data_IF_384922449180
#
_entry.id   IF_384922449180
#
_cell.length_a   1.000
_cell.length_b   1.000
_cell.length_c   1.000
_cell.angle_alpha   90.00
_cell.angle_beta   90.00
_cell.angle_gamma   90.00
#
_symmetry.space_group_name_H-M   'P 1'
#
loop_
_entity.id
_entity.type
_entity.pdbx_description
1 polymer ?
#
# COMPACT_ATOMS: atom_id res chain seq x y z
N UNK A 1 -30.96 -9.05 -7.33
CA UNK A 1 -29.36 -8.79 -7.54
C UNK A 1 -29.24 -7.17 -7.49
N UNK A 2 -28.10 -6.38 -7.09
CA UNK A 2 -27.34 -5.48 -6.58
C UNK A 2 -27.40 -4.93 -8.33
N UNK A 3 -27.42 -3.69 -8.32
CA UNK A 3 -26.89 -2.88 -9.74
C UNK A 3 -26.36 -1.25 -9.24
N UNK A 4 -25.17 -1.32 -9.39
CA UNK A 4 -24.68 0.21 -9.08
C UNK A 4 -25.37 1.59 -10.49
N UNK A 5 -25.54 2.18 -9.63
CA UNK A 5 -26.25 3.22 -10.40
C UNK A 5 -24.71 4.51 -10.14
N UNK A 6 -24.06 5.04 -11.24
CA UNK A 6 -23.28 6.53 -11.26
C UNK A 6 -22.88 6.28 -12.77
N UNK A 7 -22.27 7.47 -12.81
CA UNK A 7 -21.91 8.58 -14.31
C UNK A 7 -20.29 8.49 -14.10
N UNK A 8 -20.02 8.53 -15.42
CA UNK A 8 -18.78 8.57 -16.02
C UNK A 8 -18.58 9.77 -16.54
N UNK A 9 -17.79 10.48 -15.37
CA UNK A 9 -17.04 11.59 -15.50
C UNK A 9 -16.10 11.94 -15.50
N UNK A 10 -15.82 13.43 -16.59
CA UNK A 10 -14.47 13.37 -17.02
C UNK A 10 -13.56 13.52 -16.20
N UNK A 11 -14.07 13.45 -14.61
CA UNK A 11 -12.89 13.40 -13.27
C UNK A 11 -12.28 11.71 -13.45
N UNK A 12 -13.24 11.23 -13.66
CA UNK A 12 -13.14 9.83 -13.93
C UNK A 12 -12.25 9.22 -14.76
N UNK A 13 -12.79 9.76 -15.90
CA UNK A 13 -12.16 9.17 -17.06
C UNK A 13 -10.91 9.58 -17.20
N UNK A 14 -10.19 10.84 -16.61
CA UNK A 14 -9.66 11.46 -16.84
C UNK A 14 -8.14 10.58 -16.13
N UNK A 15 -9.00 10.02 -14.57
CA UNK A 15 -8.13 9.73 -13.64
C UNK A 15 -7.75 8.51 -13.86
N UNK A 16 -8.90 7.87 -14.34
CA UNK A 16 -8.24 6.10 -15.27
C UNK A 16 -7.19 6.10 -16.26
N UNK A 17 -7.20 7.03 -17.06
CA UNK A 17 -6.29 7.13 -18.37
C UNK A 17 -4.77 7.38 -17.19
N UNK A 18 -4.98 8.26 -16.30
CA UNK A 18 -3.53 8.45 -15.66
C UNK A 18 -3.14 7.39 -14.77
N UNK A 19 -4.16 6.67 -14.43
CA UNK A 19 -3.62 5.25 -13.74
C UNK A 19 -3.23 4.33 -14.85
N UNK A 20 -3.65 4.52 -15.62
CA UNK A 20 -3.58 3.18 -16.55
C UNK A 20 -2.02 3.18 -17.36
N UNK A 21 -1.39 4.75 -17.32
CA UNK A 21 -0.20 5.31 -17.66
C UNK A 21 0.77 5.09 -16.64
N UNK A 22 0.43 5.35 -15.37
CA UNK A 22 1.68 4.89 -14.32
C UNK A 22 1.41 3.63 -14.12
N UNK A 23 0.42 2.51 -14.64
CA UNK A 23 0.87 1.31 -14.08
C UNK A 23 1.22 0.62 -15.55
N UNK A 24 1.65 0.76 -16.46
CA UNK A 24 1.99 0.33 -17.66
C UNK A 24 3.71 1.04 -17.62
N UNK A 25 4.03 2.15 -17.12
CA UNK A 25 5.78 2.41 -16.49
C UNK A 25 5.81 1.55 -15.45
N UNK A 26 5.20 1.12 -14.50
CA UNK A 26 5.50 0.79 -13.30
C UNK A 26 6.08 -1.00 -13.30
N UNK A 27 4.92 -1.15 -14.52
CA UNK A 27 5.49 -2.75 -15.10
C UNK A 27 6.40 -2.86 -15.83
N UNK A 28 6.60 -2.18 -16.89
CA UNK A 28 7.92 -2.33 -18.02
C UNK A 28 9.02 -1.35 -17.35
N UNK A 29 9.10 -1.18 -15.88
CA UNK A 29 10.32 -0.59 -15.15
C UNK A 29 11.27 -1.74 -14.47
N UNK A 30 12.30 -1.89 -15.04
CA UNK A 30 13.45 -3.14 -14.43
C UNK A 30 13.54 -2.61 -13.07
N UNK A 31 13.64 -2.93 -12.14
CA UNK A 31 13.74 -2.86 -10.59
C UNK A 31 14.89 -3.86 -10.23
N UNK A 32 16.22 -3.92 -9.27
CA UNK A 32 16.81 -4.81 -8.83
C UNK A 32 15.82 -5.97 -7.60
N UNK A 33 16.08 -6.79 -7.16
CA UNK A 33 15.04 -7.83 -6.17
C UNK A 33 15.35 -6.98 -5.15
N UNK A 34 16.62 -6.32 -4.65
CA UNK A 34 16.74 -5.93 -3.09
C UNK A 34 15.51 -4.94 -3.00
N UNK A 35 15.50 -4.20 -4.16
CA UNK A 35 14.24 -2.61 -3.93
C UNK A 35 13.15 -2.94 -4.15
N UNK A 36 12.11 -4.44 -4.77
CA UNK A 36 11.15 -4.73 -4.54
C UNK A 36 10.85 -5.28 -3.58
N UNK A 37 11.34 -6.15 -2.94
CA UNK A 37 11.85 -6.31 -1.42
C UNK A 37 11.09 -5.46 -0.49
N UNK A 38 12.29 -4.57 -0.68
CA UNK A 38 11.76 -3.14 0.47
C UNK A 38 10.69 -2.35 0.13
N UNK A 39 10.25 -2.14 -1.37
CA UNK A 39 8.85 -1.57 -1.81
C UNK A 39 8.14 -2.45 -0.59
N UNK A 40 7.95 -3.84 -1.33
CA UNK A 40 6.56 -4.49 -0.60
C UNK A 40 6.80 -4.49 1.41
N UNK A 41 8.15 -4.52 1.47
CA UNK A 41 8.01 -4.62 2.85
C UNK A 41 7.08 -3.06 3.19
N UNK A 42 7.65 -1.94 2.76
CA UNK A 42 7.51 -0.79 3.16
C UNK A 42 5.72 -0.17 3.18
N UNK A 43 5.31 -0.65 1.66
CA UNK A 43 4.27 -0.93 1.29
C UNK A 43 2.96 -1.38 2.48
N UNK A 44 3.59 -2.76 3.08
CA UNK A 44 3.04 -3.65 3.89
C UNK A 44 2.72 -2.50 5.28
N UNK A 45 3.80 -2.29 5.96
CA UNK A 45 3.86 -1.48 6.98
C UNK A 45 2.83 -0.18 6.56
N UNK A 46 3.04 0.34 5.47
CA UNK A 46 2.36 1.31 5.39
C UNK A 46 0.71 1.50 5.41
N UNK A 47 0.24 0.03 4.82
CA UNK A 47 -0.51 -0.11 4.70
C UNK A 47 -1.68 -0.80 6.09
N UNK A 48 -0.80 -1.21 6.88
CA UNK A 48 -1.06 -2.28 8.10
C UNK A 48 -0.89 -0.78 9.03
N UNK A 49 -0.44 0.13 8.93
CA UNK A 49 -0.83 1.39 10.05
C UNK A 49 -1.48 2.05 9.41
N UNK A 50 -1.72 2.47 8.73
CA UNK A 50 -2.91 3.91 7.90
C UNK A 50 -4.12 2.65 8.49
N UNK A 51 -4.37 1.32 7.89
CA UNK A 51 -5.45 1.31 8.12
C UNK A 51 -6.15 0.74 9.51
N UNK A 52 -5.27 0.61 10.40
CA UNK A 52 -5.25 0.58 11.89
C UNK A 52 -5.68 2.10 12.14
N UNK A 53 -4.64 3.04 11.73
CA UNK A 53 -5.11 4.28 11.95
C UNK A 53 -6.40 4.99 12.07
N UNK A 54 -6.65 4.87 10.63
CA UNK A 54 -8.12 5.10 10.94
C UNK A 54 -9.24 4.81 11.37
N UNK A 55 -9.34 3.55 11.80
CA UNK A 55 -9.95 3.23 13.26
C UNK A 55 -9.30 3.46 14.77
N UNK A 56 -8.46 4.11 14.88
CA UNK A 56 -8.35 4.81 16.21
C UNK A 56 -6.78 4.16 16.90
N UNK A 57 -6.45 2.90 15.87
CA UNK A 57 -4.70 2.74 16.39
C UNK A 57 -3.93 3.71 16.41
N UNK A 58 -3.62 4.24 17.23
CA UNK A 58 -2.41 5.39 16.85
C UNK A 58 -0.61 4.67 17.58
N UNK A 59 -0.64 3.75 17.40
CA UNK A 59 0.96 3.20 17.43
C UNK A 59 1.04 4.05 16.18
N UNK A 60 2.66 4.53 16.58
CA UNK A 60 3.95 5.47 15.69
C UNK A 60 3.94 4.39 14.51
N UNK A 61 4.29 4.45 13.35
CA UNK A 61 4.65 3.89 12.13
C UNK A 61 6.19 2.54 12.50
N UNK A 62 7.11 3.82 13.23
CA UNK A 62 8.16 2.40 13.84
C UNK A 62 8.04 1.75 14.35
N UNK A 63 6.83 1.45 15.38
CA UNK A 63 6.23 0.69 16.40
C UNK A 63 5.70 -0.69 14.95
N UNK A 64 4.63 0.01 14.88
CA UNK A 64 3.80 -0.71 13.21
C UNK A 64 4.84 -1.62 12.81
N UNK A 65 6.07 -0.77 12.19
CA UNK A 65 6.96 -1.53 11.40
C UNK A 65 7.76 -2.76 12.58
N UNK A 66 7.88 -2.43 13.20
CA UNK A 66 8.93 -3.65 14.42
C UNK A 66 8.06 -5.25 14.28
N UNK A 67 6.45 -4.53 14.64
CA UNK A 67 5.56 -5.42 14.74
C UNK A 67 5.36 -6.15 13.70
N UNK A 68 5.29 -5.37 12.73
CA UNK A 68 5.17 -6.46 11.07
C UNK A 68 6.17 -7.16 10.64
N UNK A 69 7.36 -6.48 11.01
CA UNK A 69 8.37 -7.05 10.16
C UNK A 69 9.38 -8.39 10.96
N UNK A 70 8.41 -8.68 12.28
CA UNK A 70 9.02 -10.33 13.13
C UNK A 70 7.92 -10.72 13.21
N UNK A 71 8.74 -12.28 12.94
CA UNK A 71 8.25 -13.55 13.65
C UNK A 71 7.53 -12.65 15.21
N UNK A 72 6.83 -12.34 15.90
CA UNK A 72 6.63 -11.97 17.29
C UNK A 72 6.19 -12.56 17.79
N UNK A 73 7.00 -12.80 18.78
CA UNK A 73 6.95 -13.86 20.17
C UNK A 73 6.12 -12.61 21.11
N UNK A 74 4.79 -12.98 21.26
CA UNK A 74 4.08 -12.18 22.13
C UNK A 74 4.65 -12.78 23.98
N UNK A 75 5.10 -11.97 24.31
CA UNK A 75 5.52 -12.20 25.63
C UNK A 75 3.85 -11.97 26.36
N UNK A 76 3.80 -13.24 27.02
CA UNK A 76 2.76 -13.49 28.07
C UNK A 76 2.72 -12.31 28.89
N UNK A 77 1.49 -11.24 29.15
CA UNK A 77 0.92 -10.23 29.23
C UNK A 77 0.21 -10.76 30.53
N UNK A 78 0.18 -10.32 31.74
CA UNK A 78 -0.75 -9.64 33.41
C UNK A 78 -1.38 -8.41 32.48
N UNK A 79 -2.42 -8.36 32.37
CA UNK A 79 -3.40 -6.97 32.13
C UNK A 79 -3.61 -6.49 30.94
N UNK A 80 -3.75 -5.21 30.52
CA UNK A 80 -4.29 -4.26 29.86
C UNK A 80 -2.98 -4.29 28.69
N UNK A 81 -1.98 -4.00 28.99
CA UNK A 81 -0.97 -3.80 27.95
C UNK A 81 -0.12 -4.98 27.80
N UNK A 82 0.22 -4.72 26.43
CA UNK A 82 1.06 -6.27 25.46
C UNK A 82 2.56 -5.24 25.31
N UNK A 83 3.73 -6.71 25.58
CA UNK A 83 5.12 -6.43 25.22
C UNK A 83 5.14 -7.05 23.81
N UNK A 84 5.63 -6.58 22.81
CA UNK A 84 6.60 -7.05 21.68
C UNK A 84 7.55 -7.07 21.35
N UNK A 85 8.88 -7.83 21.03
CA UNK A 85 9.97 -7.57 21.07
C UNK A 85 10.79 -8.36 20.27
N UNK A 86 10.78 -7.27 19.06
CA UNK A 86 12.27 -7.60 17.60
C UNK A 86 13.21 -8.38 18.13
N UNK A 87 13.82 -8.90 16.64
CA UNK A 87 14.88 -9.80 16.60
C UNK A 87 15.86 -9.17 17.38
N UNK A 88 16.08 -7.75 17.76
CA UNK A 88 17.35 -6.99 17.99
C UNK A 88 17.02 -6.78 19.46
N UNK A 89 15.82 -7.44 19.95
CA UNK A 89 15.56 -6.94 21.54
C UNK A 89 14.66 -5.39 21.68
N UNK A 90 14.94 -4.52 21.20
CA UNK A 90 13.55 -3.83 20.96
C UNK A 90 12.20 -3.62 21.24
N UNK A 91 11.52 -3.30 22.41
CA UNK A 91 10.28 -3.48 23.29
C UNK A 91 9.51 -2.62 22.08
N UNK A 92 8.20 -2.65 21.69
CA UNK A 92 7.21 -2.25 21.78
C UNK A 92 5.68 -2.05 23.27
N UNK A 93 5.61 -1.73 23.80
CA UNK A 93 4.79 -1.32 24.90
C UNK A 93 3.29 -1.21 24.81
N UNK A 94 2.15 -1.90 24.17
CA UNK A 94 0.95 -0.83 23.94
C UNK A 94 -0.23 -1.56 24.46
N UNK A 95 -1.49 -1.17 24.45
CA UNK A 95 -2.55 -1.67 24.60
C UNK A 95 -2.58 -3.53 23.99
N UNK A 96 -2.81 -4.15 24.74
CA UNK A 96 -3.07 -5.55 23.94
C UNK A 96 -4.03 -5.47 22.10
N UNK A 97 -4.89 -4.75 22.40
CA UNK A 97 -5.91 -4.14 21.56
C UNK A 97 -5.46 -3.66 20.55
N UNK A 98 -4.20 -2.58 20.45
CA UNK A 98 -4.02 -2.21 19.35
C UNK A 98 -2.63 -3.11 18.74
N UNK A 99 -1.89 -3.59 19.79
CA UNK A 99 -1.07 -4.47 18.45
C UNK A 99 -1.61 -5.91 18.32
N UNK A 100 -2.86 -6.91 18.85
CA UNK A 100 -3.38 -7.52 18.21
C UNK A 100 -4.34 -7.05 16.63
N UNK A 101 -4.90 -6.37 16.64
CA UNK A 101 -5.41 -4.95 15.48
C UNK A 101 -4.07 -5.00 14.57
N UNK A 102 -2.88 -4.80 14.30
CA UNK A 102 -1.77 -4.37 13.66
C UNK A 102 -1.16 -6.03 13.07
N UNK A 103 -0.92 -7.04 13.84
CA UNK A 103 -1.29 -8.30 13.55
C UNK A 103 -2.09 -8.78 12.53
N UNK A 104 -3.06 -8.74 13.12
CA UNK A 104 -4.31 -9.39 12.47
C UNK A 104 -4.26 -8.75 11.10
N UNK A 105 -4.23 -7.22 10.72
CA UNK A 105 -4.50 -6.53 9.85
C UNK A 105 -2.79 -6.87 8.40
N UNK A 106 -1.91 -6.93 9.19
CA UNK A 106 -0.91 -7.65 8.79
C UNK A 106 -1.21 -9.23 8.04
N UNK A 107 -1.24 -9.95 8.90
CA UNK A 107 -2.21 -11.39 8.52
C UNK A 107 -3.39 -11.68 7.41
N UNK A 108 -3.84 -10.37 7.45
CA UNK A 108 -5.27 -9.95 6.13
C UNK A 108 -4.13 -9.81 4.89
N UNK A 109 -3.22 -8.70 5.02
CA UNK A 109 -2.71 -8.62 3.99
C UNK A 109 -1.54 -9.72 3.51
N UNK A 110 -1.25 -10.38 4.35
CA UNK A 110 -0.52 -11.78 3.66
C UNK A 110 -1.51 -12.89 3.47
N UNK A 111 -2.92 -12.68 3.98
CA UNK A 111 -3.37 -13.81 3.67
C UNK A 111 -3.85 -13.38 2.13
N UNK A 112 -4.46 -12.32 1.52
CA UNK A 112 -4.69 -11.72 0.45
C UNK A 112 -3.51 -12.05 -0.89
N UNK A 113 -2.29 -11.92 -0.35
CA UNK A 113 -1.61 -11.91 -1.27
C UNK A 113 -1.15 -13.12 -1.28
N UNK A 114 -1.20 -14.62 -0.48
CA UNK A 114 -1.05 -15.82 -0.44
C UNK A 114 -2.47 -16.24 -1.71
N UNK A 115 -3.45 -15.87 -1.19
CA UNK A 115 -4.61 -16.20 -2.26
C UNK A 115 -4.42 -15.64 -3.84
N UNK A 116 -3.87 -14.33 -3.87
CA UNK A 116 -3.84 -14.07 -4.93
C UNK A 116 -2.99 -14.99 -5.69
N UNK A 117 -1.44 -15.24 -5.38
CA UNK A 117 -0.62 -15.80 -5.79
C UNK A 117 -0.60 -17.14 -6.26
N UNK A 118 -1.40 -17.70 -5.08
CA UNK A 118 -1.95 -18.99 -5.27
C UNK A 118 -2.84 -19.78 -6.57
N UNK A 119 -3.79 -18.76 -6.80
CA UNK A 119 -4.48 -18.35 -8.11
C UNK A 119 -4.08 -18.29 -9.08
N UNK A 120 -2.85 -17.06 -9.35
CA UNK A 120 -2.40 -16.97 -10.21
C UNK A 120 -1.41 -18.17 -10.74
N UNK A 121 -0.35 -18.85 -9.28
CA UNK A 121 0.31 -19.75 -10.29
C UNK A 121 -0.80 -21.14 -11.08
N UNK A 122 -2.31 -21.14 -10.36
CA UNK A 122 -3.05 -21.95 -11.18
C UNK A 122 -3.73 -21.58 -12.47
N UNK A 123 -3.49 -20.76 -12.46
CA UNK A 123 -4.45 -20.11 -13.84
C UNK A 123 -5.76 -20.01 -13.24
N UNK A 124 -6.44 -19.59 -11.99
CA UNK A 124 -7.45 -19.69 -11.80
C UNK A 124 -7.78 -18.17 -11.06
N UNK A 125 -8.97 -17.51 -11.36
CA UNK A 125 -9.75 -16.67 -10.68
C UNK A 125 -10.16 -16.68 -8.60
N UNK A 126 -9.51 -16.23 -8.39
CA UNK A 126 -10.13 -16.20 -6.53
C UNK A 126 -11.84 -15.54 -7.18
N UNK A 127 -12.85 -16.01 -6.04
CA UNK A 127 -13.69 -16.11 -6.47
C UNK A 127 -14.23 -15.72 -4.69
N UNK A 128 -14.68 -14.02 -4.51
CA UNK A 128 -15.27 -13.19 -3.40
C UNK A 128 -16.56 -14.29 -2.97
N UNK A 129 -16.63 -15.04 -1.93
CA UNK A 129 -17.82 -15.64 -1.40
C UNK A 129 -17.78 -15.17 0.36
N UNK A 130 -19.13 -15.45 0.78
CA UNK A 130 -19.31 -15.46 2.22
C UNK A 130 -18.41 -16.16 3.19
N UNK A 131 -17.94 -17.33 3.01
CA UNK A 131 -16.98 -18.01 3.23
C UNK A 131 -15.50 -17.35 3.53
N UNK A 132 -15.50 -16.72 2.29
CA UNK A 132 -13.87 -15.36 2.22
C UNK A 132 -13.96 -14.52 2.79
N UNK A 133 -15.38 -13.38 2.94
CA UNK A 133 -15.31 -12.97 3.85
C UNK A 133 -15.53 -13.20 5.43
N UNK A 134 -16.17 -14.33 6.09
CA UNK A 134 -15.90 -14.71 7.46
C UNK A 134 -14.31 -14.89 7.95
N UNK A 135 -13.50 -15.09 6.81
CA UNK A 135 -11.75 -15.83 6.78
C UNK A 135 -11.48 -14.91 7.46
N UNK A 136 -11.70 -13.76 5.91
CA UNK A 136 -10.68 -12.69 6.44
C UNK A 136 -11.02 -11.72 7.96
N UNK A 137 -13.10 -11.68 8.14
CA UNK A 137 -13.20 -11.19 9.43
C UNK A 137 -12.47 -12.04 10.70
N UNK A 138 -12.57 -13.59 10.47
CA UNK A 138 -11.82 -13.96 11.89
C UNK A 138 -10.82 -13.67 12.30
N UNK A 139 -10.19 -13.48 10.67
CA UNK A 139 -8.41 -13.29 11.07
C UNK A 139 -8.20 -11.72 12.01
N UNK A 140 -9.36 -10.66 11.65
CA UNK A 140 -8.93 -9.43 11.88
C UNK A 140 -9.45 -9.49 13.12
N UNK A 141 -10.30 -10.22 13.45
CA UNK A 141 -10.74 -10.14 15.09
C UNK A 141 -10.03 -11.20 16.13
N UNK A 142 -9.45 -11.80 15.38
CA UNK A 142 -8.59 -12.90 16.54
C UNK A 142 -7.92 -12.37 17.54
N UNK A 143 -7.69 -12.80 18.67
CA UNK A 143 -7.40 -12.53 20.22
C UNK A 143 -8.32 -11.65 20.48
N UNK A 144 -8.85 -10.43 19.46
CA UNK A 144 -9.46 -9.15 19.93
C UNK A 144 -11.35 -9.58 20.30
N UNK A 145 -11.63 -10.00 19.28
CA UNK A 145 -13.27 -10.96 19.78
C UNK A 145 -13.70 -11.82 19.14
N UNK A 146 -13.16 -12.97 19.58
CA UNK A 146 -13.69 -14.26 19.00
C UNK A 146 -14.86 -14.69 18.98
N UNK A 147 -15.89 -14.33 19.85
CA UNK A 147 -17.56 -14.70 20.38
C UNK A 147 -18.47 -13.88 18.63
N UNK A 148 -18.03 -12.57 18.10
CA UNK A 148 -18.37 -12.14 17.00
C UNK A 148 -17.54 -12.13 15.79
N UNK A 149 -16.31 -12.89 15.77
CA UNK A 149 -15.51 -13.33 14.43
C UNK A 149 -15.96 -13.67 13.66
N UNK A 150 -16.31 -14.02 12.21
CA UNK A 150 -16.80 -14.43 11.00
C UNK A 150 -18.20 -14.60 10.96
N UNK A 151 -19.06 -13.77 12.02
CA UNK A 151 -21.06 -14.08 12.06
C UNK A 151 -21.10 -12.00 11.68
N UNK A 152 -22.07 -12.71 10.91
CA UNK A 152 -22.96 -11.12 10.61
C UNK A 152 -23.44 -10.39 11.70
N UNK A 153 -23.88 -9.46 11.82
CA UNK A 153 -24.48 -8.31 13.13
C UNK A 153 -25.91 -9.24 13.18
N UNK A 154 -26.46 -9.16 14.47
CA UNK A 154 -28.06 -9.68 15.00
C UNK A 154 -28.36 -7.94 15.35
N UNK A 155 -27.75 -7.13 15.29
CA UNK A 155 -28.26 -6.01 15.84
C UNK A 155 -28.19 -4.76 15.03
N UNK A 156 -27.98 -3.28 15.61
CA UNK A 156 -28.29 -2.31 14.70
C UNK A 156 -26.74 -2.15 15.12
N UNK A 157 -26.08 -1.40 13.74
CA UNK A 157 -24.49 -1.38 14.07
C UNK A 157 -24.82 0.19 14.23
N UNK A 158 -23.68 1.15 14.96
CA UNK A 158 -23.19 2.26 14.76
C UNK A 158 -22.35 2.77 14.21
N UNK A 159 -22.08 3.58 13.15
CA UNK A 159 -20.07 4.24 12.92
C UNK A 159 -19.75 5.00 13.37
N UNK A 160 -18.82 5.23 14.20
CA UNK A 160 -18.18 6.44 15.11
C UNK A 160 -17.36 6.65 13.75
N UNK A 161 -16.98 8.23 13.58
CA UNK A 161 -15.45 8.72 13.19
C UNK A 161 -14.63 9.06 14.61
N UNK A 162 -13.79 8.13 14.46
CA UNK A 162 -12.80 8.11 15.56
C UNK A 162 -12.36 9.78 15.75
N UNK A 163 -12.23 10.84 14.93
CA UNK A 163 -11.63 11.66 14.92
C UNK A 163 -12.59 12.95 15.40
N UNK A 164 -13.80 12.86 14.83
CA UNK A 164 -14.59 13.81 15.17
C UNK A 164 -15.86 13.57 16.51
N UNK A 165 -15.72 11.95 16.49
CA UNK A 165 -16.61 11.59 17.46
C UNK A 165 -18.15 11.46 16.91
N UNK A 166 -18.02 11.85 15.28
CA UNK A 166 -19.66 11.86 14.76
C UNK A 166 -20.00 10.52 14.45
N UNK A 167 -21.21 10.51 14.66
CA UNK A 167 -21.93 9.31 14.62
C UNK A 167 -22.89 8.82 13.21
N UNK A 168 -22.68 7.57 12.32
CA UNK A 168 -22.91 7.26 11.63
C UNK A 168 -24.07 6.44 11.80
N UNK A 169 -25.03 6.14 11.38
CA UNK A 169 -25.82 4.75 12.05
C UNK A 169 -25.62 4.27 10.55
N UNK A 170 -25.71 2.30 10.48
CA UNK A 170 -25.89 1.80 9.22
C UNK A 170 -27.19 1.44 8.57
N UNK A 171 -26.80 1.66 7.69
CA UNK A 171 -28.15 2.28 6.54
C UNK A 171 -29.10 0.67 6.15
N UNK A 172 -28.94 -0.84 6.50
CA UNK A 172 -28.82 -1.56 6.44
C UNK A 172 -29.77 -2.07 7.70
N UNK A 173 -30.67 -3.00 7.65
CA UNK A 173 -31.56 -3.58 8.70
C UNK A 173 -30.81 -5.30 8.79
N UNK A 174 -30.40 -5.52 10.00
CA UNK A 174 -29.60 -6.92 10.23
C UNK A 174 -30.56 -7.84 9.77
N UNK A 175 -31.75 -8.43 9.02
CA UNK A 175 -32.47 -9.27 8.51
C UNK A 175 -32.08 -9.02 7.19
N UNK A 176 -31.58 -7.91 6.76
CA UNK A 176 -31.56 -8.25 5.21
C UNK A 176 -30.06 -8.09 4.58
N UNK A 177 -29.50 -8.90 5.78
CA UNK A 177 -27.55 -8.49 5.69
C UNK A 177 -27.38 -9.58 4.52
N UNK A 178 -27.63 -10.59 5.30
CA UNK A 178 -27.47 -11.87 4.05
C UNK A 178 -28.12 -11.84 2.99
N UNK A 179 -28.88 -11.13 2.37
CA UNK A 179 -29.59 -11.12 1.20
C UNK A 179 -28.61 -9.74 0.30
N UNK A 180 -28.40 -8.60 1.17
CA UNK A 180 -27.56 -7.97 0.61
C UNK A 180 -26.07 -8.55 0.38
N UNK A 181 -25.43 -8.45 1.43
CA UNK A 181 -24.41 -9.59 0.84
C UNK A 181 -24.42 -10.34 -0.56
N UNK A 182 -25.27 -11.51 -0.30
CA UNK A 182 -25.36 -12.37 -1.96
C UNK A 182 -25.63 -11.61 -3.04
N UNK A 183 -26.38 -10.55 -2.89
CA UNK A 183 -26.51 -9.81 -4.11
C UNK A 183 -25.21 -8.70 -4.78
N UNK A 184 -24.62 -8.36 -3.50
CA UNK A 184 -23.20 -7.92 -4.22
C UNK A 184 -22.22 -8.63 -4.56
N UNK A 185 -21.94 -9.47 -3.93
CA UNK A 185 -21.18 -11.11 -4.22
C UNK A 185 -22.10 -11.43 -5.82
N UNK A 186 -22.94 -11.75 -5.99
CA UNK A 186 -23.15 -11.90 -7.44
C UNK A 186 -23.20 -10.89 -8.32
N UNK A 187 -23.18 -9.60 -7.94
CA UNK A 187 -23.07 -8.51 -8.71
C UNK A 187 -21.79 -8.75 -9.05
N UNK A 188 -20.62 -8.98 -8.03
CA UNK A 188 -19.13 -9.43 -7.79
C UNK A 188 -18.56 -9.94 -9.40
N UNK A 189 -19.39 -11.18 -9.37
CA UNK A 189 -19.22 -12.50 -10.06
C UNK A 189 -20.11 -12.10 -11.41
N UNK A 190 -20.82 -10.84 -11.98
CA UNK A 190 -21.60 -11.57 -13.41
C UNK A 190 -20.98 -10.27 -14.54
N UNK A 191 -21.26 -10.65 -15.87
CA UNK A 191 -20.87 -10.17 -16.92
C UNK A 191 -20.87 -8.58 -16.37
N UNK A 192 -22.06 -7.77 -16.17
CA UNK A 192 -21.96 -6.51 -15.87
C UNK A 192 -20.86 -5.97 -15.33
N UNK A 193 -20.64 -6.28 -13.74
CA UNK A 193 -19.13 -5.92 -13.01
C UNK A 193 -17.83 -6.71 -14.00
N UNK A 194 -17.99 -6.95 -14.72
CA UNK A 194 -16.90 -7.80 -15.95
C UNK A 194 -16.66 -6.67 -16.99
N UNK A 195 -17.58 -5.73 -17.39
CA UNK A 195 -17.63 -4.73 -18.51
C UNK A 195 -16.51 -3.35 -17.76
N UNK A 196 -17.02 -3.56 -15.94
CA UNK A 196 -16.62 -1.91 -15.29
C UNK A 196 -15.10 -2.07 -15.43
N UNK A 197 -14.57 -0.81 -15.32
CA UNK A 197 -13.13 -0.87 -15.07
C UNK A 197 -12.51 -1.64 -13.81
N UNK A 198 -11.90 -2.52 -13.43
CA UNK A 198 -11.32 -2.75 -12.36
C UNK A 198 -11.50 -1.86 -10.73
N UNK A 199 -10.78 -0.94 -11.02
CA UNK A 199 -10.60 0.54 -10.25
C UNK A 199 -11.54 0.70 -9.56
N UNK A 200 -13.14 0.56 -10.77
CA UNK A 200 -14.16 1.79 -10.27
C UNK A 200 -15.11 0.33 -9.99
N UNK A 201 -14.57 -0.91 -10.38
CA UNK A 201 -15.53 -1.95 -9.71
C UNK A 201 -14.66 -2.13 -8.02
N UNK A 202 -13.46 -2.13 -7.88
CA UNK A 202 -13.41 -1.96 -6.39
C UNK A 202 -13.51 -0.66 -5.58
N UNK A 203 -14.09 0.43 -5.92
CA UNK A 203 -14.26 1.94 -5.45
C UNK A 203 -16.05 1.03 -4.84
N UNK A 204 -16.72 0.39 -5.81
CA UNK A 204 -17.64 0.15 -5.74
C UNK A 204 -18.23 -0.96 -4.56
N UNK A 205 -17.30 -2.03 -4.64
CA UNK A 205 -17.34 -2.95 -3.25
C UNK A 205 -16.96 -2.74 -1.96
N UNK A 206 -15.94 -1.21 -2.24
CA UNK A 206 -15.83 -1.05 -1.04
C UNK A 206 -17.07 0.03 -0.55
N UNK A 207 -17.83 1.01 -1.27
CA UNK A 207 -18.68 1.21 -0.52
C UNK A 207 -19.87 0.99 -0.52
N UNK A 208 -20.00 -0.33 -1.35
CA UNK A 208 -21.38 -0.98 -0.66
C UNK A 208 -21.28 -2.01 0.35
N UNK A 209 -20.19 -2.49 0.61
CA UNK A 209 -19.87 -3.27 1.74
C UNK A 209 -19.70 -2.01 2.89
N UNK A 210 -19.19 -0.89 3.25
CA UNK A 210 -19.47 -0.31 4.27
C UNK A 210 -21.09 -0.17 4.21
N UNK A 211 -21.78 0.32 3.65
CA UNK A 211 -23.09 0.91 3.32
C UNK A 211 -23.95 -0.19 3.63
N UNK A 212 -23.69 -1.77 3.52
CA UNK A 212 -24.20 -3.09 3.99
C UNK A 212 -23.86 -2.92 5.77
N UNK A 213 -22.64 -2.48 5.89
CA UNK A 213 -22.12 -2.91 7.20
C UNK A 213 -22.16 -4.31 7.81
N UNK A 214 -21.69 -5.20 7.34
CA UNK A 214 -22.78 -6.34 8.12
C UNK A 214 -22.09 -7.03 9.22
N UNK A 215 -21.07 -6.63 9.79
CA UNK A 215 -20.77 -7.28 11.03
C UNK A 215 -20.65 -6.47 12.20
N UNK A 216 -20.35 -6.68 13.52
CA UNK A 216 -20.66 -5.86 14.20
C UNK A 216 -19.33 -4.68 14.40
N UNK A 217 -18.48 -5.19 14.45
CA UNK A 217 -16.81 -4.42 14.64
C UNK A 217 -16.46 -4.51 13.02
N UNK A 218 -15.04 -3.95 12.63
CA UNK A 218 -13.92 -3.94 11.46
C UNK A 218 -14.62 -3.66 10.44
N UNK A 219 -15.73 -3.21 9.94
CA UNK A 219 -16.52 -2.84 8.78
C UNK A 219 -15.47 -2.42 7.97
N UNK A 220 -14.88 -1.37 8.23
CA UNK A 220 -13.99 -0.39 7.52
C UNK A 220 -12.79 -0.55 6.90
N UNK A 221 -11.65 -1.63 8.24
CA UNK A 221 -10.79 -2.44 7.79
C UNK A 221 -11.17 -3.66 6.75
N UNK A 222 -12.36 -4.68 6.81
CA UNK A 222 -13.24 -5.63 6.08
C UNK A 222 -12.89 -5.02 4.33
N UNK A 223 -13.57 -3.70 4.56
CA UNK A 223 -13.82 -2.61 3.10
C UNK A 223 -12.84 -2.32 2.42
N UNK A 224 -11.65 -2.02 2.81
CA UNK A 224 -10.14 -1.72 2.39
C UNK A 224 -9.80 -2.81 1.98
N UNK A 225 -9.78 -4.08 2.72
CA UNK A 225 -9.01 -5.02 2.77
C UNK A 225 -9.61 -5.35 1.60
N UNK A 226 -10.85 -5.73 1.04
CA UNK A 226 -12.00 -5.94 0.13
C UNK A 226 -11.63 -5.22 -1.25
N UNK A 227 -11.03 -4.03 -1.55
CA UNK A 227 -10.90 -2.92 -2.44
C UNK A 227 -9.16 -3.51 -2.37
N UNK A 228 -8.38 -3.65 -1.65
CA UNK A 228 -7.36 -4.18 -2.01
C UNK A 228 -7.10 -5.66 -2.71
N UNK A 229 -8.47 -6.66 -2.32
CA UNK A 229 -8.19 -7.76 -3.32
C UNK A 229 -8.93 -8.05 -4.28
N UNK A 230 -9.68 -7.14 -4.50
CA UNK A 230 -10.53 -6.72 -5.90
C UNK A 230 -9.37 -6.09 -7.00
N UNK A 231 -8.75 -4.97 -6.51
CA UNK A 231 -7.38 -4.81 -7.44
C UNK A 231 -6.60 -5.63 -7.69
N UNK A 232 -6.12 -6.74 -6.67
CA UNK A 232 -5.49 -7.56 -6.66
C UNK A 232 -5.51 -8.70 -7.25
N UNK A 233 -7.03 -9.15 -7.64
CA UNK A 233 -7.24 -10.00 -8.63
C UNK A 233 -6.87 -9.32 -9.82
N UNK A 234 -7.91 -8.14 -10.31
CA UNK A 234 -7.84 -7.41 -11.52
C UNK A 234 -6.13 -7.03 -11.73
N UNK A 235 -5.01 -7.07 -11.46
CA UNK A 235 -3.59 -6.57 -11.14
C UNK A 235 -3.18 -5.25 -10.91
N UNK A 236 -4.08 -4.65 -10.41
CA UNK A 236 -3.56 -3.28 -10.17
C UNK A 236 -3.18 -3.00 -8.37
N UNK A 237 -2.81 -3.91 -7.94
CA UNK A 237 -2.14 -3.99 -6.55
C UNK A 237 -0.37 -3.92 -6.91
N UNK A 238 0.08 -3.74 -8.17
CA UNK A 238 1.04 -3.78 -8.53
C UNK A 238 2.51 -4.30 -7.78
N UNK A 239 2.54 -5.51 -7.99
CA UNK A 239 4.28 -5.98 -7.04
C UNK A 239 3.65 -5.75 -5.82
N UNK A 240 2.22 -5.73 -4.88
CA UNK A 240 2.20 -5.10 -3.81
C UNK A 240 2.64 -4.12 -3.06
N UNK A 241 3.25 -2.82 -4.22
CA UNK A 241 3.66 -1.55 -3.51
C UNK A 241 2.39 -1.01 -3.22
N UNK A 242 1.41 -1.18 -3.89
CA UNK A 242 0.14 0.04 -3.61
C UNK A 242 -0.28 -0.32 -1.53
N UNK A 243 -0.59 1.31 -1.51
CA UNK A 243 -1.27 1.78 -0.05
C UNK A 243 -2.23 2.86 0.10
N UNK A 244 -3.77 2.65 -0.43
CA UNK A 244 -4.48 3.70 -0.50
C UNK A 244 -5.22 3.77 0.33
N UNK A 245 -4.83 3.12 1.83
CA UNK A 245 -5.02 3.54 3.47
C UNK A 245 -4.79 4.81 3.80
N UNK A 246 -2.90 4.84 3.42
CA UNK A 246 -2.38 6.22 3.91
C UNK A 246 -3.12 7.71 2.73
N UNK A 247 -4.09 7.78 1.69
CA UNK A 247 -4.68 8.24 1.10
C UNK A 247 -5.56 8.59 2.29
N UNK A 248 -6.46 7.42 2.64
CA UNK A 248 -7.44 7.94 3.36
C UNK A 248 -7.38 8.38 4.64
N UNK A 249 -6.39 8.27 5.48
CA UNK A 249 -5.85 8.46 6.85
C UNK A 249 -5.44 9.94 6.87
N UNK A 250 -4.61 10.49 5.40
CA UNK A 250 -4.22 11.75 5.02
C UNK A 250 -5.73 12.51 4.94
N UNK A 251 -6.67 12.59 4.34
CA UNK A 251 -7.62 12.95 4.39
C UNK A 251 -8.81 12.21 5.22
N UNK A 252 -8.55 12.00 5.94
CA UNK A 252 -10.21 11.39 7.06
C UNK A 252 -11.20 12.14 6.68
N UNK A 253 -11.29 13.38 7.21
CA UNK A 253 -12.53 13.93 6.84
C UNK A 253 -13.11 14.09 5.53
N UNK A 254 -12.53 13.83 4.24
CA UNK A 254 -12.74 13.92 3.51
C UNK A 254 -13.09 12.27 2.78
N UNK A 255 -12.58 11.49 3.48
CA UNK A 255 -12.77 9.77 3.36
C UNK A 255 -14.55 9.67 3.96
N UNK A 256 -14.31 10.07 5.27
CA UNK A 256 -16.10 9.98 5.87
C UNK A 256 -17.27 10.70 5.05
N UNK A 257 -16.55 12.05 4.69
CA UNK A 257 -18.02 12.91 3.75
C UNK A 257 -17.63 11.87 2.61
N UNK A 258 -16.97 11.51 1.70
CA UNK A 258 -17.30 10.96 0.29
C UNK A 258 -18.06 9.66 0.52
N UNK A 259 -17.51 8.86 1.38
CA UNK A 259 -18.28 7.77 1.85
C UNK A 259 -20.28 7.95 1.78
N UNK A 260 -20.58 9.14 2.96
CA UNK A 260 -21.64 10.00 3.12
C UNK A 260 -22.38 10.03 1.42
N UNK A 261 -21.40 10.64 0.90
CA UNK A 261 -22.41 11.13 -0.12
C UNK A 261 -22.40 10.20 -1.25
N UNK A 262 -21.38 9.16 -0.90
CA UNK A 262 -21.33 7.95 -1.84
C UNK A 262 -22.75 7.12 -1.92
N UNK A 263 -22.99 7.19 -1.00
CA UNK A 263 -24.80 6.30 -0.31
C UNK A 263 -26.11 7.25 -1.04
N UNK A 264 -25.63 8.22 -0.91
CA UNK A 264 -26.52 8.77 -1.98
C UNK A 264 -26.62 8.76 -3.59
N UNK A 265 -25.19 9.20 -3.85
CA UNK A 265 -24.64 8.88 -5.05
C UNK A 265 -23.12 8.73 -5.40
N UNK A 266 -22.94 6.99 -5.59
CA UNK A 266 -21.77 6.58 -5.87
C UNK A 266 -21.24 7.07 -6.50
N UNK A 267 -21.06 8.23 -7.81
CA UNK A 267 -20.14 8.87 -8.28
C UNK A 267 -19.42 9.35 -7.44
N UNK A 268 -20.09 10.36 -6.57
CA UNK A 268 -19.20 11.00 -5.73
C UNK A 268 -18.04 10.65 -4.81
N UNK A 269 -18.73 8.79 -4.47
CA UNK A 269 -17.38 8.16 -3.87
C UNK A 269 -16.54 7.64 -4.59
N UNK A 270 -16.86 7.29 -5.92
CA UNK A 270 -16.35 6.80 -7.32
C UNK A 270 -14.85 8.08 -7.42
N UNK A 271 -15.49 9.11 -7.92
CA UNK A 271 -14.25 10.07 -8.20
C UNK A 271 -13.29 10.51 -6.90
N UNK A 272 -13.53 10.46 -5.87
CA UNK A 272 -13.02 10.49 -4.46
C UNK A 272 -11.84 8.97 -4.46
N UNK A 273 -12.19 7.77 -5.03
CA UNK A 273 -11.50 6.95 -5.22
C UNK A 273 -9.78 6.99 -6.24
N UNK A 274 -10.70 7.31 -7.27
CA UNK A 274 -9.65 7.32 -8.44
C UNK A 274 -8.89 8.56 -7.99
N UNK A 275 -9.40 9.67 -7.37
CA UNK A 275 -8.21 10.71 -7.47
C UNK A 275 -7.37 10.39 -6.40
N UNK A 276 -7.38 9.25 -5.30
CA UNK A 276 -6.32 8.41 -4.22
C UNK A 276 -5.82 7.06 -5.04
N UNK A 277 -6.23 6.72 -5.81
CA UNK A 277 -5.36 5.77 -6.93
C UNK A 277 -4.42 6.72 -7.72
N UNK A 278 -4.86 7.70 -8.40
CA UNK A 278 -4.41 8.56 -8.91
C UNK A 278 -2.58 9.14 -8.25
N UNK A 279 -3.07 9.69 -6.81
CA UNK A 279 -1.96 10.11 -5.81
C UNK A 279 -0.52 8.59 -5.75
N UNK A 280 -1.59 7.77 -5.69
CA UNK A 280 -0.86 6.26 -4.98
C UNK A 280 0.04 6.01 -6.02
N UNK A 281 -0.46 6.11 -7.55
CA UNK A 281 0.21 5.29 -8.95
C UNK A 281 1.33 6.38 -9.34
N UNK A 282 0.95 7.33 -8.75
CA UNK A 282 1.95 8.22 -9.74
C UNK A 282 3.02 8.62 -8.55
N UNK A 283 2.64 8.60 -7.15
CA UNK A 283 3.97 7.68 -6.12
C UNK A 283 4.62 6.52 -6.49
N UNK A 284 4.28 5.50 -6.90
CA UNK A 284 5.20 4.39 -6.82
C UNK A 284 5.60 4.66 -8.50
N UNK A 285 5.31 5.11 -9.42
CA UNK A 285 5.77 5.42 -10.42
C UNK A 285 7.42 6.24 -10.37
N UNK A 286 7.07 7.74 -9.89
CA UNK A 286 8.10 8.35 -9.55
C UNK A 286 9.26 7.62 -8.65
N UNK A 287 8.93 6.47 -8.11
CA UNK A 287 9.79 5.80 -6.90
C UNK A 287 10.45 4.79 -7.77
N UNK A 288 9.59 4.01 -8.18
CA UNK A 288 10.11 3.25 -9.47
C UNK A 288 11.35 3.82 -10.59
N UNK A 289 10.68 4.60 -11.03
CA UNK A 289 11.70 5.33 -12.20
C UNK A 289 12.83 6.18 -11.51
N UNK A 290 12.95 6.46 -10.23
CA UNK A 290 14.11 6.86 -9.60
C UNK A 290 15.16 5.46 -9.65
N UNK A 291 14.33 4.22 -8.95
CA UNK A 291 15.48 3.23 -9.11
C UNK A 291 15.76 2.42 -9.95
N UNK A 292 14.80 2.22 -10.87
CA UNK A 292 15.10 2.11 -12.27
C UNK A 292 16.55 2.40 -13.19
N UNK A 293 16.71 3.95 -12.79
CA UNK A 293 18.29 4.71 -13.02
C UNK A 293 19.01 4.09 -12.42
N UNK A 294 18.79 3.87 -11.43
CA UNK A 294 19.91 2.78 -10.28
C UNK A 294 20.40 1.71 -10.52
N UNK A 295 18.93 0.96 -11.46
CA UNK A 295 19.39 -0.41 -12.07
C UNK A 295 19.99 -0.68 -12.89
N UNK A 296 19.90 0.49 -13.79
CA UNK A 296 20.16 0.40 -15.43
C UNK A 296 21.84 0.76 -15.12
N UNK A 297 22.07 1.83 -14.15
CA UNK A 297 23.66 2.25 -13.65
C UNK A 297 24.61 0.48 -13.11
N UNK A 298 23.56 0.73 -12.19
CA UNK A 298 24.33 -1.05 -11.69
C UNK A 298 24.25 -1.98 -12.72
N UNK A 299 23.65 -2.57 -13.62
CA UNK A 299 23.95 -3.26 -14.45
C UNK A 299 24.65 -3.46 -15.12
N UNK A 300 24.98 -2.15 -15.94
CA UNK A 300 26.09 -1.10 -17.04
C UNK A 300 27.38 -2.05 -15.15
N UNK A 301 27.60 -1.30 -14.73
CA UNK A 301 28.50 -1.51 -13.66
C UNK A 301 28.90 -2.56 -13.27
N UNK A 302 27.88 -3.84 -13.27
CA UNK A 302 28.07 -5.04 -12.59
C UNK A 302 28.81 -5.73 -13.27
N UNK A 303 29.26 -5.50 -14.56
CA UNK A 303 30.74 -5.89 -15.78
C UNK A 303 31.72 -5.20 -15.11
N UNK A 304 31.60 -4.35 -14.65
CA UNK A 304 33.12 -4.17 -14.19
C UNK A 304 33.54 -3.86 -12.61
N UNK A 305 34.54 -4.34 -12.14
CA UNK A 305 34.76 -4.62 -10.58
C UNK A 305 34.59 -3.17 -10.09
N UNK A 306 33.57 -2.38 -9.53
CA UNK A 306 33.94 -1.13 -9.33
C UNK A 306 34.09 -1.31 -7.71
N UNK A 307 34.75 -0.34 -6.86
CA UNK A 307 35.48 -0.05 -5.44
C UNK A 307 34.04 0.52 -4.69
N UNK A 308 34.03 0.06 -3.28
CA UNK A 308 32.95 1.43 -2.80
C UNK A 308 32.68 2.16 -2.69
N UNK A 309 34.48 3.15 -2.99
CA UNK A 309 33.80 4.44 -3.33
C UNK A 309 33.38 4.84 -4.68
N UNK A 310 33.40 4.21 -5.73
CA UNK A 310 33.02 4.17 -6.82
C UNK A 310 31.54 4.31 -6.73
N UNK A 311 30.90 3.28 -5.98
CA UNK A 311 29.48 2.98 -5.84
C UNK A 311 28.75 4.39 -4.89
N UNK A 312 29.92 4.90 -3.87
CA UNK A 312 29.35 6.27 -3.27
C UNK A 312 29.01 7.43 -4.12
N UNK A 313 29.93 7.11 -4.86
CA UNK A 313 30.16 8.41 -5.99
C UNK A 313 28.69 8.24 -7.27
N UNK A 314 28.25 6.96 -7.23
CA UNK A 314 27.00 6.88 -8.21
C UNK A 314 25.85 6.53 -7.65
N UNK A 315 26.11 6.43 -6.34
CA UNK A 315 24.67 6.68 -5.63
C UNK A 315 24.44 8.50 -5.13
N UNK A 316 25.86 8.87 -5.09
CA UNK A 316 25.23 10.74 -5.17
C UNK A 316 24.82 11.37 -6.60
N UNK A 317 25.62 10.89 -7.29
CA UNK A 317 25.38 11.00 -9.10
C UNK A 317 23.75 10.94 -9.20
N UNK A 318 23.07 9.80 -8.38
CA UNK A 318 22.02 9.63 -8.96
C UNK A 318 20.81 10.35 -7.91
N UNK A 319 21.27 10.71 -6.97
CA UNK A 319 20.34 11.70 -6.18
C UNK A 319 20.43 13.28 -6.19
N UNK A 320 22.02 13.46 -6.95
CA UNK A 320 22.15 15.10 -6.56
C UNK A 320 22.10 15.04 -8.43
N UNK A 321 22.28 14.48 -9.34
CA UNK A 321 22.14 14.80 -10.73
C UNK A 321 23.87 15.24 -11.57
N UNK A 322 24.71 15.09 -10.45
CA UNK A 322 26.09 16.11 -10.79
C UNK A 322 26.86 16.15 -9.15
N UNK A 323 28.10 15.55 -9.75
CA UNK A 323 29.41 15.97 -8.77
C UNK A 323 30.40 16.71 -9.14
N UNK A 324 30.76 17.58 -8.12
CA UNK A 324 31.65 18.46 -8.36
C UNK A 324 32.90 18.37 -7.17
N UNK A 325 34.01 18.88 -7.46
CA UNK A 325 35.02 18.88 -6.88
C UNK A 325 34.39 19.27 -5.39
N UNK A 326 34.01 20.49 -5.19
CA UNK A 326 34.04 20.74 -3.97
C UNK A 326 32.75 19.85 -3.00
N UNK A 327 32.27 18.94 -3.55
CA UNK A 327 31.67 17.91 -2.97
C UNK A 327 32.70 16.52 -2.91
N UNK A 328 33.73 16.87 -3.13
CA UNK A 328 34.39 15.25 -2.38
C UNK A 328 34.94 15.19 -1.11
N UNK A 329 34.85 16.85 -0.62
CA UNK A 329 35.20 16.47 1.36
C UNK A 329 33.81 16.15 1.87
N UNK A 330 32.63 16.54 1.09
CA UNK A 330 31.14 16.17 1.46
C UNK A 330 31.09 14.84 1.86
N UNK A 331 31.44 14.06 0.39
CA UNK A 331 31.29 12.54 0.55
C UNK A 331 32.33 11.84 0.86
N UNK A 332 33.54 12.44 0.88
CA UNK A 332 34.94 11.83 1.39
C UNK A 332 35.09 12.51 1.99
N UNK A 333 34.96 12.54 3.45
CA UNK A 333 35.81 13.76 4.66
C UNK A 333 37.21 12.97 4.81
N UNK A 334 37.47 11.77 5.16
CA UNK A 334 38.82 11.29 5.29
C UNK A 334 39.85 10.42 4.00
N UNK A 335 39.27 11.22 2.78
CA UNK A 335 39.91 10.62 1.41
C UNK A 335 40.28 11.84 0.63
N UNK A 336 41.86 11.47 -0.10
CA UNK A 336 42.66 12.34 -0.70
C UNK A 336 41.65 13.40 -2.11
N UNK A 337 41.91 14.35 -2.39
CA UNK A 337 41.02 14.59 -4.06
C UNK A 337 41.71 13.75 -4.79
N UNK A 338 43.14 13.12 -4.88
CA UNK A 338 43.63 12.52 -6.03
C UNK A 338 43.24 11.18 -5.86
N UNK A 339 42.62 10.90 -4.65
CA UNK A 339 41.97 9.75 -4.89
C UNK A 339 40.48 9.43 -5.09
N UNK A 340 40.12 10.06 -4.89
CA UNK A 340 38.51 10.54 -5.46
C UNK A 340 38.35 10.62 -6.77
N UNK A 341 39.41 11.66 -7.89
CA UNK A 341 39.51 11.89 -8.91
C UNK A 341 40.16 10.81 -9.50
N UNK A 342 40.54 9.37 -9.29
CA UNK A 342 41.50 8.32 -9.74
C UNK A 342 39.95 7.56 -9.68
N UNK A 343 39.34 7.57 -8.28
CA UNK A 343 37.91 6.13 -8.33
C UNK A 343 37.05 7.25 -9.98
N UNK A 344 36.68 8.95 -10.38
CA UNK A 344 35.67 9.13 -11.20
C UNK A 344 37.14 8.76 -12.58
N UNK A 345 38.01 9.03 -12.64
CA UNK A 345 38.65 8.55 -13.95
C UNK A 345 38.19 7.26 -14.03
N UNK A 346 38.40 6.00 -13.55
CA UNK A 346 37.69 4.43 -13.27
C UNK A 346 36.24 4.65 -13.98
N UNK A 347 35.27 5.32 -13.89
CA UNK A 347 33.93 5.45 -14.25
C UNK A 347 33.95 6.15 -15.71
N UNK A 348 34.68 7.05 -15.66
CA UNK A 348 35.06 7.37 -16.68
C UNK A 348 35.39 6.81 -18.20
N UNK A 349 36.96 5.98 -17.67
CA UNK A 349 37.24 5.07 -18.26
C UNK A 349 36.05 3.59 -19.00
N UNK A 350 34.87 3.51 -17.67
CA UNK A 350 34.45 2.69 -18.45
C UNK A 350 32.99 3.46 -18.98
N UNK A 351 32.95 4.61 -19.13
CA UNK A 351 31.93 5.55 -19.67
C UNK A 351 30.23 5.07 -19.14
N UNK A 352 30.43 5.18 -17.34
CA UNK A 352 28.98 5.27 -16.88
C UNK A 352 29.33 6.45 -16.26
N UNK A 353 30.10 7.08 -15.99
CA UNK A 353 29.64 8.62 -16.14
C UNK A 353 30.72 9.86 -17.20
N UNK A 354 30.48 11.02 -17.61
CA UNK A 354 31.03 12.17 -18.43
C UNK A 354 31.41 13.30 -17.84
N UNK A 355 32.44 14.01 -18.10
CA UNK A 355 33.18 15.12 -17.65
C UNK A 355 31.92 16.05 -18.38
N UNK A 356 31.30 17.07 -17.76
CA UNK A 356 30.79 18.51 -18.20
C UNK A 356 31.47 19.74 -17.89
N UNK A 357 32.02 20.47 -18.88
CA UNK A 357 33.08 21.52 -18.66
C UNK A 357 34.40 21.14 -18.77
N UNK A 358 35.32 22.50 -18.67
CA UNK A 358 36.42 22.38 -18.47
C UNK A 358 36.98 23.53 -17.34
N UNK A 359 37.39 23.28 -16.31
CA UNK A 359 38.48 23.81 -15.58
C UNK A 359 37.33 23.77 -14.32
N UNK A 360 37.66 25.02 -13.02
CA UNK A 360 37.36 24.61 -11.62
C UNK A 360 35.52 24.05 -12.01
N UNK A 361 35.23 24.61 -13.12
CA UNK A 361 33.66 24.37 -12.98
C UNK A 361 32.95 23.26 -13.49
N UNK A 362 33.94 22.58 -13.58
CA UNK A 362 33.70 20.77 -14.33
C UNK A 362 32.77 20.33 -13.57
N UNK A 363 32.18 19.22 -13.50
CA UNK A 363 31.54 18.71 -13.12
C UNK A 363 31.04 17.10 -13.71
N UNK A 364 30.58 16.14 -13.10
CA UNK A 364 30.52 14.62 -13.64
C UNK A 364 29.14 14.58 -13.43
N UNK A 365 28.59 13.43 -14.57
CA UNK A 365 26.99 13.58 -14.63
C UNK A 365 27.45 11.92 -15.15
N UNK A 366 25.53 11.54 -14.90
CA UNK A 366 25.59 9.63 -15.37
C UNK A 366 25.68 10.04 -16.32
N UNK A 367 26.38 8.63 -17.40
CA UNK A 367 26.57 8.95 -19.56
C UNK A 367 25.11 8.23 -19.61
#
# INVERSE_FOLDING_TARGET
>A
MYKPVFKITNTILSSIGQIEAAKAIIENSPLLPKYERQFKSDATVRRVHFSTAIEGNYLPIDDVKRIVDVKTKLSPTEGYLQTVKDLQGNEVIARRRDIHEVINYRDVVSYIEQLTNAAKIKNKKVRLSKVLLFNLHKILLKNIDDEIAGKFRAGKALTVNYRTGEKYYPYEASENIDVKITDLLEWYKSRDSESIHPVLKAAILHLEFVRIHPFEEANGRMARALATLSLSIDGYDIKNFFCLDEYYDSNAEDYYKYLGLGFRDPTKWIEYFVLGMVVEFNRIKDRVLKLSKDAKVKERVGQLFISDRQEKILEWLNDYGFFRNQDFNVLFPDISDDTVLRELKGLLSAKIIRKVGKTKMARYELS
#
